data_IF_996691289653
#
_entry.id   IF_996691289653
#
_cell.length_a   1.000
_cell.length_b   1.000
_cell.length_c   1.000
_cell.angle_alpha   90.00
_cell.angle_beta   90.00
_cell.angle_gamma   90.00
#
_symmetry.space_group_name_H-M   'P 1'
#
loop_
_entity.id
_entity.type
_entity.pdbx_description
1 polymer ?
#
# COMPACT_ATOMS: atom_id res chain seq x y z
N UNK A 1 -28.55 18.95 38.32
CA UNK A 1 -28.33 17.97 38.01
C UNK A 1 -27.61 18.28 37.04
N UNK A 2 -26.28 18.87 36.90
CA UNK A 2 -25.34 18.83 35.57
C UNK A 2 -24.33 18.18 35.57
N UNK A 3 -24.43 16.72 34.78
CA UNK A 3 -23.43 16.01 34.24
C UNK A 3 -22.25 16.38 33.72
N UNK A 4 -21.27 16.73 34.38
CA UNK A 4 -19.87 17.53 33.89
C UNK A 4 -19.10 15.68 33.13
N UNK A 5 -19.21 16.09 31.85
CA UNK A 5 -18.62 15.56 30.72
C UNK A 5 -17.02 15.92 31.24
N UNK A 6 -16.08 14.67 31.13
CA UNK A 6 -15.04 14.68 31.36
C UNK A 6 -14.23 14.52 29.79
N UNK A 7 -13.67 15.13 29.27
CA UNK A 7 -13.08 15.11 27.87
C UNK A 7 -12.18 14.55 28.34
N UNK A 8 -11.50 13.08 28.22
CA UNK A 8 -10.52 12.47 28.51
C UNK A 8 -9.79 12.91 27.02
N UNK A 9 -8.42 13.32 27.57
CA UNK A 9 -7.22 13.87 27.03
C UNK A 9 -6.68 12.62 25.91
N UNK A 10 -6.75 12.79 24.82
CA UNK A 10 -6.13 12.20 23.68
C UNK A 10 -5.21 12.05 23.88
N UNK A 11 -4.30 10.61 24.37
CA UNK A 11 -2.84 10.63 24.38
C UNK A 11 -2.42 10.53 22.97
N UNK A 12 -1.98 11.32 22.39
CA UNK A 12 -0.72 11.03 21.45
C UNK A 12 0.34 10.28 21.64
N UNK A 13 0.12 8.84 21.52
CA UNK A 13 1.12 7.59 21.72
C UNK A 13 2.46 8.16 20.69
N UNK A 14 3.52 7.55 21.07
CA UNK A 14 4.15 8.85 20.02
C UNK A 14 4.95 7.51 19.13
N UNK A 15 5.13 8.30 18.15
CA UNK A 15 5.37 7.91 16.71
C UNK A 15 6.64 6.34 16.92
N UNK A 16 5.35 5.24 16.35
CA UNK A 16 6.51 4.13 16.17
C UNK A 16 7.31 4.28 14.98
N UNK A 17 8.65 4.70 15.31
CA UNK A 17 9.62 4.16 14.12
C UNK A 17 9.40 3.14 13.64
N UNK A 18 8.99 3.29 12.17
CA UNK A 18 9.44 2.58 11.20
C UNK A 18 8.62 1.21 10.91
N UNK A 19 8.15 0.70 10.69
CA UNK A 19 6.91 -0.06 9.66
C UNK A 19 5.65 0.88 9.32
N UNK A 20 5.58 0.93 7.91
CA UNK A 20 4.41 1.14 7.31
C UNK A 20 2.81 1.38 7.42
N UNK A 21 2.47 2.33 7.39
CA UNK A 21 0.74 2.23 7.88
C UNK A 21 0.58 1.74 6.82
N UNK A 22 -0.29 0.37 6.99
CA UNK A 22 -0.74 -0.60 6.48
C UNK A 22 -2.13 -0.68 6.22
N UNK A 23 -2.82 0.13 6.60
CA UNK A 23 -4.21 0.66 6.58
C UNK A 23 -4.29 2.03 5.34
N UNK A 24 -3.31 3.16 5.64
CA UNK A 24 -2.86 3.73 4.24
C UNK A 24 -2.41 3.19 3.11
N UNK A 25 -1.55 2.23 3.05
CA UNK A 25 -1.05 1.59 2.45
C UNK A 25 -2.03 0.54 1.48
N UNK A 26 -3.64 0.41 2.03
CA UNK A 26 -4.52 -0.26 1.52
C UNK A 26 -5.30 0.48 0.75
N UNK A 27 -5.60 2.01 1.33
CA UNK A 27 -6.40 2.89 0.15
C UNK A 27 -5.35 3.85 -0.51
N UNK A 28 -4.14 3.66 -0.69
CA UNK A 28 -3.41 3.76 -2.03
C UNK A 28 -3.56 2.88 -2.71
N UNK A 29 -3.31 2.08 -2.70
CA UNK A 29 -3.45 0.14 -3.18
C UNK A 29 -5.16 0.31 -4.13
N UNK A 30 -5.99 0.52 -3.28
CA UNK A 30 -7.57 0.44 -3.71
C UNK A 30 -7.42 1.72 -4.88
N UNK A 31 -7.38 2.86 -4.32
CA UNK A 31 -8.16 4.00 -4.55
C UNK A 31 -7.20 4.96 -5.49
N UNK A 32 -5.57 4.46 -5.56
CA UNK A 32 -4.93 5.43 -6.34
C UNK A 32 -4.83 5.48 -7.98
N UNK A 33 -5.34 6.23 -8.64
CA UNK A 33 -6.34 6.13 -10.55
C UNK A 33 -4.98 6.30 -10.92
N UNK A 34 -4.50 5.84 -11.83
CA UNK A 34 -3.52 6.76 -12.98
C UNK A 34 -3.76 5.82 -14.50
N UNK A 35 -3.45 6.67 -15.27
CA UNK A 35 -4.06 6.41 -16.97
C UNK A 35 -3.17 5.38 -17.23
N UNK A 36 -4.20 4.55 -18.13
CA UNK A 36 -3.05 3.06 -18.74
C UNK A 36 -4.95 2.31 -19.81
N UNK A 37 -3.50 2.36 -21.64
CA UNK A 37 -4.21 1.97 -21.94
C UNK A 37 -4.81 0.35 -21.53
N UNK A 38 -6.12 0.03 -21.66
CA UNK A 38 -6.50 -1.56 -21.23
C UNK A 38 -7.05 -2.17 -22.43
N UNK A 39 -6.86 -2.88 -23.24
CA UNK A 39 -7.79 -3.64 -24.31
C UNK A 39 -7.51 -2.42 -25.62
N UNK A 40 -6.89 -2.03 -26.08
CA UNK A 40 -6.82 -0.86 -26.88
C UNK A 40 -7.62 0.14 -26.18
N UNK A 41 -7.82 0.48 -25.19
CA UNK A 41 -8.50 1.58 -24.57
C UNK A 41 -8.00 2.39 -24.03
N UNK A 42 -7.57 3.95 -23.92
CA UNK A 42 -7.12 4.18 -22.58
C UNK A 42 -8.38 4.82 -21.24
N UNK A 43 -7.71 4.57 -19.92
CA UNK A 43 -8.70 4.42 -19.25
C UNK A 43 -7.58 5.31 -18.16
N UNK A 44 -8.65 6.02 -17.48
CA UNK A 44 -7.62 7.14 -16.59
C UNK A 44 -8.21 6.93 -14.91
N UNK A 45 -9.62 5.74 -15.13
CA UNK A 45 -9.95 5.41 -13.30
C UNK A 45 -9.10 3.84 -12.75
N UNK A 46 -7.73 3.22 -13.54
CA UNK A 46 -7.66 2.31 -13.36
C UNK A 46 -6.21 2.40 -12.32
N UNK A 47 -6.76 1.42 -11.08
CA UNK A 47 -6.06 1.59 -9.71
C UNK A 47 -5.09 0.27 -10.21
N UNK A 48 -4.51 -0.10 -8.33
CA UNK A 48 -3.59 -1.14 -8.81
C UNK A 48 -4.56 -2.50 -8.47
N UNK A 49 -5.33 -2.87 -8.09
CA UNK A 49 -6.51 -3.48 -7.72
C UNK A 49 -7.21 -3.84 -8.60
N UNK A 50 -6.94 -3.30 -10.16
CA UNK A 50 -7.39 -3.12 -11.31
C UNK A 50 -7.29 -4.41 -12.16
N UNK A 51 -5.58 -4.79 -12.32
CA UNK A 51 -4.88 -5.69 -12.62
C UNK A 51 -4.27 -6.87 -11.69
N UNK A 52 -3.76 -6.13 -10.45
CA UNK A 52 -3.03 -7.06 -9.57
C UNK A 52 -4.43 -7.99 -8.85
N UNK A 53 -4.68 -9.00 -8.90
CA UNK A 53 -5.63 -9.76 -8.49
C UNK A 53 -5.20 -10.64 -7.56
N UNK A 54 -5.60 -11.43 -6.32
CA UNK A 54 -4.83 -11.66 -4.93
C UNK A 54 -4.49 -13.03 -5.30
N UNK A 55 -4.38 -13.53 -6.41
CA UNK A 55 -3.77 -14.87 -7.54
C UNK A 55 -2.81 -14.66 -7.38
N UNK A 56 -2.37 -12.98 -8.11
CA UNK A 56 -0.77 -12.35 -8.86
C UNK A 56 0.22 -12.71 -7.45
N UNK A 57 -0.43 -12.67 -6.17
CA UNK A 57 0.47 -11.94 -5.22
C UNK A 57 1.21 -13.61 -4.82
N UNK A 58 -0.16 -14.35 -5.03
CA UNK A 58 0.13 -15.49 -4.36
C UNK A 58 0.81 -17.03 -5.16
N UNK A 59 0.46 -16.72 -5.98
CA UNK A 59 1.47 -17.54 -7.33
C UNK A 59 2.98 -18.09 -6.54
N UNK A 60 2.83 -19.88 -7.00
CA UNK A 60 3.91 -20.27 -7.10
C UNK A 60 5.92 -19.77 -7.16
N UNK A 61 5.42 -18.53 -8.32
CA UNK A 61 6.42 -18.64 -9.32
C UNK A 61 6.69 -16.80 -8.73
N UNK A 62 6.46 -16.60 -7.45
CA UNK A 62 6.59 -15.18 -7.28
C UNK A 62 8.09 -14.70 -7.61
N UNK A 63 8.43 -13.22 -7.92
CA UNK A 63 9.21 -13.01 -7.85
C UNK A 63 10.17 -12.36 -6.13
N UNK A 64 9.36 -11.59 -5.72
CA UNK A 64 9.23 -11.07 -4.67
C UNK A 64 9.53 -12.05 -3.38
N UNK A 65 11.03 -11.74 -2.80
CA UNK A 65 11.28 -12.55 -2.31
C UNK A 65 11.89 -12.13 -0.44
N UNK A 66 11.77 -10.92 -0.19
CA UNK A 66 11.83 -10.33 1.22
C UNK A 66 10.95 -9.12 0.82
N UNK A 67 11.09 -8.70 2.41
CA UNK A 67 10.26 -7.21 2.15
C UNK A 67 10.72 -6.32 1.74
N UNK A 68 11.86 -5.96 1.45
CA UNK A 68 12.99 -4.95 1.60
C UNK A 68 13.09 -4.93 -0.29
N UNK A 69 13.03 -6.44 -0.64
CA UNK A 69 12.84 -6.85 -2.30
C UNK A 69 11.80 -6.38 -3.14
N UNK A 70 10.43 -6.65 -1.89
CA UNK A 70 9.03 -6.08 -2.18
C UNK A 70 9.16 -4.58 -2.50
N UNK A 71 9.11 -4.07 -1.56
CA UNK A 71 8.95 -2.83 -1.54
C UNK A 71 10.16 -1.77 -2.48
N UNK A 72 11.16 -2.37 -2.67
CA UNK A 72 12.09 -1.66 -3.98
C UNK A 72 11.99 -2.19 -4.93
N UNK A 73 11.76 -3.65 -5.34
CA UNK A 73 11.83 -3.78 -6.85
C UNK A 73 10.51 -4.37 -7.43
N UNK A 74 9.65 -3.79 -6.59
CA UNK A 74 8.23 -4.33 -6.96
C UNK A 74 6.99 -2.94 -6.94
N UNK A 75 6.81 -2.69 -5.53
CA UNK A 75 6.51 -1.85 -5.44
C UNK A 75 6.96 -0.21 -5.80
N UNK A 76 8.01 0.15 -5.37
CA UNK A 76 8.77 1.14 -6.12
C UNK A 76 8.66 1.18 -7.42
N UNK A 77 9.46 -0.25 -7.77
CA UNK A 77 9.72 -0.35 -9.46
C UNK A 77 8.36 0.15 -10.45
N UNK A 78 6.93 -0.31 -9.63
CA UNK A 78 5.63 -0.02 -10.21
C UNK A 78 5.46 1.38 -9.99
N UNK A 79 5.78 2.14 -9.21
CA UNK A 79 5.66 3.35 -8.76
C UNK A 79 6.07 4.68 -9.73
N UNK A 80 7.02 3.62 -9.95
CA UNK A 80 8.76 4.70 -11.55
C UNK A 80 7.92 4.52 -12.63
N UNK A 81 7.41 3.18 -13.10
CA UNK A 81 7.02 2.71 -14.35
C UNK A 81 5.59 3.18 -14.74
N UNK A 82 4.94 3.37 -13.56
CA UNK A 82 3.62 3.94 -14.14
C UNK A 82 3.58 5.16 -14.27
N UNK A 83 4.33 5.90 -13.51
CA UNK A 83 4.62 7.12 -12.66
C UNK A 83 3.17 7.85 -12.00
N UNK A 84 3.35 7.02 -10.71
CA UNK A 84 2.06 7.28 -10.13
C UNK A 84 2.48 8.40 -9.21
N UNK A 85 4.04 8.61 -8.72
CA UNK A 85 4.04 9.68 -8.20
C UNK A 85 3.87 9.48 -6.48
N UNK A 86 4.04 8.57 -5.53
CA UNK A 86 3.83 8.50 -4.37
C UNK A 86 5.80 8.39 -3.70
N UNK A 87 5.60 9.44 -2.75
CA UNK A 87 6.81 9.96 -1.61
C UNK A 87 7.05 7.98 -1.44
N UNK A 88 8.46 8.09 -0.99
CA UNK A 88 8.89 6.72 -0.88
C UNK A 88 7.48 6.04 0.73
N UNK A 89 7.69 7.12 1.63
CA UNK A 89 6.64 6.55 2.64
C UNK A 89 5.22 6.08 2.28
N UNK A 90 4.80 6.70 1.34
CA UNK A 90 3.48 5.99 0.75
C UNK A 90 3.61 4.74 -0.17
N UNK A 91 5.18 4.42 -0.58
CA UNK A 91 5.93 3.13 -1.42
C UNK A 91 5.89 2.21 0.25
N UNK A 92 6.41 2.34 1.12
CA UNK A 92 6.53 1.86 2.38
C UNK A 92 4.85 1.38 2.80
N UNK A 93 4.15 2.14 2.79
CA UNK A 93 2.90 1.74 3.44
C UNK A 93 2.18 0.83 2.82
N UNK A 94 2.37 0.06 1.26
CA UNK A 94 1.27 0.26 0.62
C UNK A 94 2.61 -1.36 0.38
N UNK A 95 3.78 -1.44 0.45
CA UNK A 95 4.47 -2.55 1.02
C UNK A 95 4.10 -3.08 2.04
N UNK A 96 4.24 -2.65 3.52
CA UNK A 96 3.66 -2.83 4.44
C UNK A 96 2.11 -3.54 4.55
N UNK A 97 1.42 -3.44 3.23
CA UNK A 97 0.09 -3.68 3.05
C UNK A 97 0.04 -5.20 2.37
N UNK A 98 0.48 -4.98 1.23
CA UNK A 98 0.68 -6.35 0.62
C UNK A 98 1.42 -7.54 1.47
N UNK A 99 2.85 -6.54 2.71
CA UNK A 99 3.46 -8.36 3.09
C UNK A 99 2.35 -8.55 3.96
N UNK A 100 1.69 -7.83 4.98
CA UNK A 100 0.94 -8.44 6.02
C UNK A 100 0.11 -9.02 5.64
N UNK A 101 -0.50 -8.77 4.10
CA UNK A 101 -2.04 -9.49 3.51
C UNK A 101 -1.64 -10.80 2.89
N UNK A 102 -0.27 -10.58 1.86
CA UNK A 102 0.13 -12.35 0.89
C UNK A 102 0.86 -12.39 1.45
N UNK A 103 2.38 -11.51 1.64
CA UNK A 103 3.82 -12.29 1.85
C UNK A 103 4.24 -12.79 2.75
N UNK A 104 4.21 -12.27 4.04
CA UNK A 104 4.46 -12.13 5.28
C UNK A 104 6.02 -12.48 5.48
N UNK A 105 6.43 -11.88 5.10
CA UNK A 105 8.29 -11.63 5.20
C UNK A 105 8.55 -10.77 6.34
N UNK A 106 9.43 -11.10 7.03
CA UNK A 106 9.92 -10.61 8.20
C UNK A 106 10.58 -9.24 8.01
N UNK A 107 10.33 -8.22 8.35
CA UNK A 107 10.66 -6.12 8.09
C UNK A 107 11.90 -6.36 9.19
#
# INVERSE_FOLDING_TARGET
MKKIALIATLLVSPLALASGDPESGQDLYDNTEFSRSINGEMRDDVTCATCHQPSFYTRKDRLASSFKNLEQAWVQGCNDTMNVGWFPEEVTDVATYLNRKYYHFDE
#
